data_IF_037881815544
#
_entry.id   IF_037881815544
#
_cell.length_a   1.000
_cell.length_b   1.000
_cell.length_c   1.000
_cell.angle_alpha   90.00
_cell.angle_beta   90.00
_cell.angle_gamma   90.00
#
_symmetry.space_group_name_H-M   'P 1'
#
loop_
_entity.id
_entity.type
_entity.pdbx_description
1 polymer ?
#
# COMPACT_ATOMS: atom_id res chain seq x y z
N UNK A 1 53.98 19.74 -16.35
CA UNK A 1 53.33 18.58 -15.21
C UNK A 1 51.89 19.35 -15.07
N UNK A 2 51.64 21.09 -15.47
CA UNK A 2 50.75 21.71 -15.04
C UNK A 2 49.36 20.98 -15.45
N UNK A 3 49.58 20.73 -16.96
CA UNK A 3 48.19 20.31 -17.66
C UNK A 3 47.87 19.05 -17.31
N UNK A 4 48.40 17.80 -16.28
CA UNK A 4 48.00 16.76 -16.02
C UNK A 4 47.27 16.99 -14.96
N UNK A 5 47.82 18.04 -13.80
CA UNK A 5 46.28 18.18 -12.91
C UNK A 5 45.30 18.57 -13.32
N UNK A 6 44.79 19.21 -14.13
CA UNK A 6 43.85 20.11 -14.84
C UNK A 6 43.00 19.12 -15.57
N UNK A 7 43.27 17.37 -15.65
CA UNK A 7 43.29 16.57 -16.50
C UNK A 7 41.88 15.91 -15.56
N UNK A 8 43.05 15.70 -14.00
CA UNK A 8 42.67 14.91 -12.87
C UNK A 8 41.39 15.19 -12.24
N UNK A 9 41.63 16.61 -11.94
CA UNK A 9 40.34 17.24 -11.56
C UNK A 9 39.11 17.80 -12.69
N UNK A 10 39.19 17.49 -13.81
CA UNK A 10 38.01 17.36 -14.79
C UNK A 10 37.55 16.38 -14.61
N UNK A 11 38.24 15.07 -14.52
CA UNK A 11 37.85 13.54 -14.29
C UNK A 11 36.96 13.75 -12.58
N UNK A 12 37.60 13.79 -11.87
CA UNK A 12 37.05 13.96 -10.44
C UNK A 12 35.81 14.80 -10.38
N UNK A 13 35.89 16.19 -11.03
CA UNK A 13 34.32 16.83 -11.20
C UNK A 13 33.47 16.14 -11.78
N UNK A 14 33.55 15.47 -12.65
CA UNK A 14 32.69 14.49 -13.51
C UNK A 14 32.24 13.28 -12.77
N UNK A 15 33.54 12.66 -12.30
CA UNK A 15 32.67 11.18 -11.40
C UNK A 15 31.71 11.55 -10.39
N UNK A 16 32.09 13.06 -9.57
CA UNK A 16 31.10 13.77 -8.47
C UNK A 16 29.80 14.23 -8.97
N UNK A 17 29.91 14.33 -10.55
CA UNK A 17 28.35 15.02 -11.10
C UNK A 17 28.10 13.54 -11.48
N UNK A 18 28.85 12.67 -12.06
CA UNK A 18 27.92 11.24 -12.66
C UNK A 18 27.52 10.68 -11.42
N UNK A 19 28.06 10.77 -10.07
CA UNK A 19 27.68 10.24 -8.67
C UNK A 19 26.19 10.93 -8.15
N UNK A 20 25.78 12.04 -8.56
CA UNK A 20 25.03 12.44 -8.11
C UNK A 20 23.54 12.24 -8.64
N UNK A 21 23.98 11.61 -9.98
CA UNK A 21 22.82 11.29 -10.83
C UNK A 21 22.10 10.12 -11.20
N UNK A 22 22.94 9.22 -10.22
CA UNK A 22 22.44 7.78 -10.72
C UNK A 22 21.11 7.06 -10.29
N UNK A 23 20.41 6.53 -11.28
CA UNK A 23 19.12 5.77 -10.73
C UNK A 23 19.26 4.93 -9.64
N UNK A 24 18.58 4.95 -8.90
CA UNK A 24 18.31 4.40 -7.71
C UNK A 24 17.06 3.60 -7.83
N UNK A 25 17.43 2.45 -8.34
CA UNK A 25 16.54 1.37 -8.60
C UNK A 25 16.23 1.09 -6.59
N UNK A 26 14.78 0.91 -6.57
CA UNK A 26 14.59 0.44 -4.66
C UNK A 26 13.47 -0.47 -4.86
N UNK A 27 13.92 -1.36 -4.04
CA UNK A 27 13.46 -2.40 -3.11
C UNK A 27 12.58 -1.27 -1.68
N UNK A 28 11.22 -1.44 -1.90
CA UNK A 28 10.20 -1.21 -0.84
C UNK A 28 9.84 -2.38 0.09
N UNK A 29 10.27 -2.63 1.19
CA UNK A 29 9.32 -3.30 2.14
C UNK A 29 8.28 -2.74 2.93
N UNK A 30 6.94 -2.64 2.68
CA UNK A 30 5.97 -1.84 3.57
C UNK A 30 5.55 -3.11 4.86
N UNK A 31 5.46 -2.82 5.70
CA UNK A 31 4.51 -3.31 6.80
C UNK A 31 4.17 -2.11 7.35
N UNK A 32 2.38 -2.48 7.13
CA UNK A 32 1.48 -0.97 7.57
C UNK A 32 0.12 -1.40 8.39
N UNK A 33 -0.24 -0.86 9.40
CA UNK A 33 -1.39 -0.96 9.83
C UNK A 33 -2.65 -0.77 9.21
N UNK A 34 -3.54 -1.22 8.98
CA UNK A 34 -4.38 -0.70 8.28
C UNK A 34 -5.74 -0.95 8.51
N UNK A 35 -6.85 0.06 8.49
CA UNK A 35 -8.13 0.83 8.84
C UNK A 35 -8.87 0.45 7.95
N UNK A 36 -10.61 0.77 8.22
CA UNK A 36 -11.65 1.59 7.12
C UNK A 36 -11.98 2.75 7.93
N UNK A 37 -12.11 3.44 6.82
CA UNK A 37 -13.15 4.64 6.70
C UNK A 37 -14.78 4.16 6.36
N UNK A 38 -15.12 5.20 6.94
CA UNK A 38 -16.85 5.13 6.30
C UNK A 38 -17.71 3.91 7.30
N UNK A 39 -16.82 3.52 8.24
CA UNK A 39 -18.20 2.02 8.69
C UNK A 39 -18.79 2.48 9.37
N UNK A 40 -19.67 1.53 9.63
CA UNK A 40 -20.99 1.93 10.34
C UNK A 40 -20.61 1.67 11.94
N UNK A 41 -21.15 1.64 12.68
CA UNK A 41 -20.90 2.03 14.09
C UNK A 41 -20.83 0.21 14.81
N UNK A 42 -21.68 -0.61 13.89
CA UNK A 42 -21.59 -1.74 14.35
C UNK A 42 -20.69 -2.59 13.89
N UNK A 43 -19.83 -2.41 12.83
CA UNK A 43 -18.46 -2.77 12.20
C UNK A 43 -17.24 -2.43 12.73
N UNK A 44 -16.46 -3.01 13.50
CA UNK A 44 -15.49 -2.70 14.49
C UNK A 44 -14.17 -3.71 13.57
N UNK A 45 -13.16 -2.49 13.61
CA UNK A 45 -12.25 -3.12 12.59
C UNK A 45 -10.98 -2.71 13.73
N UNK A 46 -10.58 -4.23 14.10
CA UNK A 46 -9.58 -4.64 15.07
C UNK A 46 -8.35 -4.21 14.68
N UNK A 47 -7.39 -3.28 16.16
CA UNK A 47 -6.29 -2.55 15.79
C UNK A 47 -4.95 -3.74 15.30
N UNK A 48 -5.43 -5.02 15.41
CA UNK A 48 -4.42 -6.28 14.87
C UNK A 48 -4.25 -6.49 13.19
N UNK A 49 -5.20 -5.03 12.86
CA UNK A 49 -5.32 -5.42 11.23
C UNK A 49 -4.15 -4.38 10.57
N UNK A 50 -3.50 -5.66 9.47
CA UNK A 50 -2.39 -5.12 8.77
C UNK A 50 -2.18 -5.74 7.92
N UNK A 51 -0.96 -4.97 7.25
CA UNK A 51 -0.67 -5.63 5.58
C UNK A 51 0.68 -5.51 5.46
N UNK A 52 1.17 -6.21 4.24
CA UNK A 52 2.70 -6.41 3.49
C UNK A 52 2.53 -6.15 2.65
N UNK A 53 3.70 -4.80 1.97
CA UNK A 53 3.57 -4.66 0.62
C UNK A 53 5.66 -4.88 0.11
N UNK A 54 5.11 -5.33 -1.26
CA UNK A 54 6.61 -5.36 -1.53
C UNK A 54 6.49 -4.78 -2.91
N UNK A 55 7.34 -3.96 -3.63
CA UNK A 55 7.95 -2.73 -4.45
C UNK A 55 8.75 -2.44 -5.23
N UNK A 56 9.21 -2.60 -6.23
CA UNK A 56 10.21 -2.80 -7.36
C UNK A 56 9.91 -1.23 -7.99
N UNK A 57 11.02 -0.51 -7.59
CA UNK A 57 10.42 1.19 -8.13
C UNK A 57 11.93 1.68 -8.70
N UNK A 58 11.17 1.83 -10.34
CA UNK A 58 12.63 2.31 -11.04
C UNK A 58 12.97 3.99 -10.71
N UNK A 59 13.56 4.77 -10.71
CA UNK A 59 13.60 5.58 -9.86
C UNK A 59 14.46 6.41 -11.05
N UNK A 60 14.05 7.98 -11.57
CA UNK A 60 14.18 8.89 -12.69
C UNK A 60 14.71 10.12 -12.46
N UNK A 61 16.06 10.03 -11.79
CA UNK A 61 15.94 11.87 -10.80
C UNK A 61 16.39 12.56 -12.00
N UNK A 62 15.74 13.83 -11.98
CA UNK A 62 15.70 15.23 -12.67
C UNK A 62 16.95 15.65 -12.39
N UNK A 63 17.58 15.99 -13.97
CA UNK A 63 18.51 16.44 -14.03
C UNK A 63 18.66 17.94 -13.42
N UNK A 64 20.19 17.98 -12.37
CA UNK A 64 20.14 19.45 -11.76
C UNK A 64 19.13 19.55 -10.74
N UNK A 65 18.45 18.61 -10.38
CA UNK A 65 17.05 19.25 -8.98
C UNK A 65 17.67 18.06 -8.16
N UNK A 66 16.32 18.09 -6.76
CA UNK A 66 16.32 17.36 -5.70
C UNK A 66 15.37 16.62 -6.15
N UNK A 67 14.40 16.74 -7.26
CA UNK A 67 13.07 15.69 -7.45
C UNK A 67 13.63 14.48 -8.13
N UNK A 68 12.96 13.49 -8.14
CA UNK A 68 12.79 12.20 -8.73
C UNK A 68 11.60 11.91 -9.52
N UNK A 69 10.95 10.85 -10.04
CA UNK A 69 9.93 10.45 -10.58
C UNK A 69 10.64 9.07 -10.37
N UNK A 70 9.37 8.10 -9.80
CA UNK A 70 9.48 6.56 -9.95
C UNK A 70 8.21 6.09 -9.87
N UNK A 71 8.44 5.32 -11.12
CA UNK A 71 7.56 4.07 -11.40
C UNK A 71 7.33 2.59 -10.72
N UNK A 72 6.53 1.63 -10.46
CA UNK A 72 6.94 0.44 -10.09
C UNK A 72 5.91 -0.66 -10.46
N UNK A 73 6.48 -1.69 -9.56
CA UNK A 73 5.49 -3.09 -9.95
C UNK A 73 5.38 -3.41 -8.29
N UNK A 74 4.21 -3.74 -7.74
CA UNK A 74 4.48 -3.96 -6.39
C UNK A 74 2.83 -5.16 -6.10
N UNK A 75 3.38 -5.70 -5.14
CA UNK A 75 2.35 -6.85 -4.32
C UNK A 75 1.99 -6.57 -3.26
N UNK A 76 0.30 -5.96 -2.78
CA UNK A 76 0.36 -5.07 -1.24
C UNK A 76 -0.84 -6.38 -1.10
N UNK A 77 -0.22 -6.41 0.22
CA UNK A 77 -1.77 -7.43 1.40
C UNK A 77 -2.40 -6.87 2.17
N UNK A 78 -3.17 -6.86 2.42
CA UNK A 78 -4.18 -6.65 3.04
C UNK A 78 -5.14 -7.13 3.94
N UNK A 79 -4.91 -7.45 5.52
CA UNK A 79 -5.38 -8.53 6.10
C UNK A 79 -6.56 -7.43 7.28
N UNK A 80 -7.75 -7.55 6.91
CA UNK A 80 -8.51 -6.62 8.10
C UNK A 80 -9.23 -8.35 9.24
N UNK A 81 -9.09 -7.56 10.40
CA UNK A 81 -9.55 -8.44 11.32
C UNK A 81 -10.70 -7.88 12.04
N UNK A 82 -11.75 -8.27 11.67
CA UNK A 82 -13.56 -7.72 12.26
C UNK A 82 -14.19 -8.43 13.19
N UNK A 83 -15.09 -7.85 13.97
CA UNK A 83 -15.92 -8.72 14.43
C UNK A 83 -17.30 -8.92 13.65
N UNK A 84 -17.42 -8.41 11.83
CA UNK A 84 -17.64 -8.83 10.75
C UNK A 84 -17.79 -10.04 10.02
N UNK A 85 -18.91 -10.61 9.26
CA UNK A 85 -18.30 -11.48 8.22
C UNK A 85 -19.11 -10.86 7.22
N UNK A 86 -18.43 -11.05 5.77
CA UNK A 86 -18.85 -10.76 4.75
C UNK A 86 -20.28 -11.45 4.34
N UNK A 87 -21.08 -11.13 4.05
CA UNK A 87 -22.65 -12.10 3.53
C UNK A 87 -23.11 -11.45 2.25
N UNK A 88 -23.34 -12.00 1.38
CA UNK A 88 -24.00 -11.93 0.36
C UNK A 88 -24.96 -12.03 0.17
N UNK A 89 -26.25 -11.06 0.15
CA UNK A 89 -27.31 -11.00 0.29
C UNK A 89 -28.39 -10.69 -1.78
N UNK A 90 -29.63 -11.28 -1.89
CA UNK A 90 -30.32 -10.82 -2.73
C UNK A 90 -31.48 -9.62 -2.24
N UNK A 91 -30.80 -8.53 -3.01
CA UNK A 91 -32.01 -7.07 -2.98
C UNK A 91 -33.34 -7.25 -4.08
N UNK A 92 -34.26 -7.56 -3.73
CA UNK A 92 -35.84 -8.05 -4.88
C UNK A 92 -36.01 -6.47 -4.63
N UNK A 93 -36.21 -6.13 -6.10
CA UNK A 93 -36.36 -4.35 -6.54
C UNK A 93 -36.88 -4.74 -7.80
N UNK A 94 -36.73 -4.06 -8.70
CA UNK A 94 -37.14 -3.75 -10.21
C UNK A 94 -36.23 -5.28 -10.77
N UNK A 95 -34.97 -5.55 -9.95
CA UNK A 95 -34.60 -6.61 -10.74
C UNK A 95 -33.74 -7.11 -9.50
N UNK A 96 -33.45 -8.46 -9.36
CA UNK A 96 -32.97 -9.21 -8.36
C UNK A 96 -31.26 -8.56 -8.38
N UNK A 97 -30.63 -7.99 -8.02
CA UNK A 97 -29.61 -7.94 -7.55
C UNK A 97 -28.51 -8.32 -6.17
N UNK A 98 -27.18 -8.75 -6.63
CA UNK A 98 -26.65 -9.35 -5.60
C UNK A 98 -26.13 -8.11 -4.95
N UNK A 99 -25.95 -8.41 -3.36
CA UNK A 99 -24.99 -7.20 -2.85
C UNK A 99 -23.87 -8.01 -1.81
N UNK A 100 -23.39 -7.79 -1.17
CA UNK A 100 -22.45 -7.88 -0.08
C UNK A 100 -21.93 -6.87 0.64
N UNK A 101 -21.72 -6.81 1.82
CA UNK A 101 -21.60 -6.53 3.12
C UNK A 101 -20.99 -7.01 4.18
N UNK A 102 -20.51 -6.28 4.89
CA UNK A 102 -20.36 -6.47 6.41
C UNK A 102 -21.17 -6.31 7.43
N UNK A 103 -21.46 -7.63 7.78
CA UNK A 103 -22.23 -7.68 8.94
C UNK A 103 -21.90 -8.37 10.59
N UNK A 104 -22.26 -7.54 11.57
CA UNK A 104 -21.46 -8.15 12.41
C UNK A 104 -21.97 -9.57 13.30
N UNK A 105 -20.83 -9.94 13.59
CA UNK A 105 -21.34 -11.85 14.50
C UNK A 105 -22.43 -11.20 15.71
N UNK A 106 -23.67 -11.57 15.70
CA UNK A 106 -24.65 -11.64 16.73
C UNK A 106 -23.87 -11.90 17.96
N UNK A 107 -24.63 -10.92 19.32
CA UNK A 107 -23.78 -11.02 20.63
C UNK A 107 -23.71 -12.32 20.94
N UNK A 108 -23.39 -13.25 21.55
CA UNK A 108 -23.32 -14.27 22.46
C UNK A 108 -23.57 -15.44 21.28
N UNK A 109 -22.57 -15.06 20.29
CA UNK A 109 -21.80 -16.03 19.58
C UNK A 109 -20.10 -15.86 19.65
N UNK A 110 -19.61 -17.28 20.10
CA UNK A 110 -18.06 -16.98 20.58
C UNK A 110 -17.27 -17.18 19.33
N UNK A 111 -16.86 -15.94 18.92
CA UNK A 111 -16.02 -15.78 17.58
C UNK A 111 -14.73 -16.09 18.39
N UNK A 112 -13.62 -16.30 17.56
CA UNK A 112 -11.93 -16.86 18.40
C UNK A 112 -11.24 -15.76 17.14
N UNK A 113 -11.72 -15.76 15.95
CA UNK A 113 -10.95 -14.70 14.93
C UNK A 113 -11.66 -14.99 13.47
N UNK A 114 -11.96 -13.60 13.36
CA UNK A 114 -12.71 -13.04 11.76
C UNK A 114 -11.84 -12.11 11.06
N UNK A 115 -11.05 -12.92 9.56
CA UNK A 115 -10.09 -11.99 9.22
C UNK A 115 -10.84 -12.28 7.65
N UNK A 116 -10.52 -11.01 7.12
CA UNK A 116 -10.65 -10.81 5.74
C UNK A 116 -9.30 -10.53 5.37
N UNK A 117 -9.12 -10.83 4.17
CA UNK A 117 -7.65 -10.88 3.43
C UNK A 117 -7.97 -10.46 2.02
N UNK A 118 -6.80 -9.31 1.55
CA UNK A 118 -6.92 -9.28 -0.37
C UNK A 118 -5.37 -9.06 -0.42
N UNK A 119 -5.41 -9.07 -1.88
CA UNK A 119 -3.82 -9.28 -2.10
C UNK A 119 -3.91 -8.76 -3.64
N UNK A 120 -3.36 -7.74 -4.03
CA UNK A 120 -2.83 -6.99 -5.39
C UNK A 120 -1.97 -6.76 -5.58
N UNK A 121 -2.01 -7.13 -7.14
CA UNK A 121 -0.88 -6.68 -7.61
C UNK A 121 -1.41 -4.97 -8.26
N UNK A 122 0.22 -4.16 -8.15
CA UNK A 122 -0.11 -2.53 -8.12
C UNK A 122 0.79 -1.95 -8.71
N UNK A 123 0.35 -0.96 -9.61
CA UNK A 123 1.57 -0.06 -10.55
C UNK A 123 1.52 1.08 -9.72
N UNK A 124 2.23 1.36 -8.57
CA UNK A 124 2.65 2.64 -8.06
C UNK A 124 3.50 3.57 -8.86
N UNK A 125 3.08 5.00 -8.98
CA UNK A 125 3.79 6.05 -9.38
C UNK A 125 4.22 7.01 -7.95
N UNK A 126 5.21 7.58 -8.27
CA UNK A 126 5.99 8.59 -6.99
C UNK A 126 6.35 10.27 -8.21
N UNK A 127 6.38 11.01 -7.17
CA UNK A 127 7.29 12.18 -7.14
C UNK A 127 8.02 11.95 -5.41
N UNK A 128 9.40 12.08 -5.80
CA UNK A 128 10.11 12.11 -5.01
C UNK A 128 11.39 13.42 -4.55
N UNK A 129 11.24 13.69 -3.59
CA UNK A 129 12.36 15.06 -3.04
C UNK A 129 13.36 14.44 -1.53
N UNK A 130 14.47 14.31 -2.84
CA UNK A 130 15.81 14.44 -1.68
C UNK A 130 16.93 15.46 -1.43
N UNK A 131 16.93 14.96 0.04
CA UNK A 131 18.40 16.40 0.44
C UNK A 131 19.38 15.47 -0.16
N UNK A 132 20.32 16.57 0.17
CA UNK A 132 21.83 16.30 0.06
C UNK A 132 22.34 14.76 1.25
N UNK A 133 22.89 14.08 0.72
CA UNK A 133 23.51 13.21 1.36
C UNK A 133 24.34 14.04 2.84
N UNK A 134 24.44 13.53 4.06
CA UNK A 134 25.08 13.97 5.10
C UNK A 134 26.32 13.45 5.36
N UNK A 135 27.27 13.54 6.09
CA UNK A 135 28.84 12.94 6.32
C UNK A 135 28.71 11.64 7.02
N UNK A 136 27.68 10.88 6.87
CA UNK A 136 26.97 9.70 7.08
C UNK A 136 26.46 8.77 5.92
N UNK A 137 26.48 9.69 4.65
CA UNK A 137 25.69 9.19 3.58
C UNK A 137 24.18 8.67 4.18
N UNK A 138 23.67 9.39 4.71
CA UNK A 138 22.05 9.55 4.97
C UNK A 138 21.47 10.84 4.69
N UNK A 139 20.42 10.98 3.88
CA UNK A 139 19.42 11.75 3.82
C UNK A 139 17.66 11.81 3.81
N UNK A 140 16.91 12.79 4.08
CA UNK A 140 15.67 12.70 4.19
C UNK A 140 15.12 12.29 2.47
N UNK A 141 14.30 11.73 2.72
CA UNK A 141 13.18 11.84 1.73
C UNK A 141 11.90 11.74 1.37
N UNK A 142 11.18 12.14 1.03
CA UNK A 142 10.16 12.31 0.60
C UNK A 142 9.68 11.78 -0.36
N UNK A 143 8.29 11.42 -0.26
CA UNK A 143 7.87 10.66 -1.79
C UNK A 143 5.99 10.95 -1.32
N UNK A 144 5.58 11.51 -2.64
CA UNK A 144 3.88 11.49 -3.09
C UNK A 144 3.53 10.58 -3.93
N UNK A 145 2.37 9.88 -3.99
CA UNK A 145 2.03 9.21 -5.33
C UNK A 145 0.44 8.65 -5.21
N UNK A 146 0.40 7.99 -6.60
CA UNK A 146 -0.78 6.90 -6.78
C UNK A 146 0.01 5.85 -6.79
N UNK A 147 -1.11 4.78 -6.55
CA UNK A 147 -1.13 3.63 -7.26
C UNK A 147 -2.75 3.19 -7.80
N UNK A 148 -2.63 2.27 -8.76
CA UNK A 148 -3.40 1.31 -8.91
C UNK A 148 -3.53 0.43 -9.20
N UNK A 149 -4.03 -0.68 -8.16
CA UNK A 149 -3.61 -2.00 -8.25
C UNK A 149 -5.17 -2.79 -8.66
N UNK A 150 -4.45 -4.40 -9.28
CA UNK A 150 -5.58 -5.25 -9.21
C UNK A 150 -5.79 -6.18 -8.70
N UNK A 151 -6.65 -6.46 -8.11
CA UNK A 151 -7.03 -8.18 -7.23
C UNK A 151 -6.83 -9.14 -7.64
N UNK A 152 -5.89 -9.73 -7.35
CA UNK A 152 -5.36 -11.34 -7.66
C UNK A 152 -5.68 -12.14 -6.76
N UNK A 153 -6.32 -11.81 -5.52
CA UNK A 153 -7.16 -12.71 -4.79
C UNK A 153 -7.79 -12.22 -3.22
N UNK A 154 -9.22 -12.65 -2.79
CA UNK A 154 -9.72 -12.02 -2.18
C UNK A 154 -10.13 -13.84 -1.10
N UNK A 155 -10.26 -13.73 0.38
CA UNK A 155 -10.47 -14.51 1.05
C UNK A 155 -10.91 -14.26 2.55
N UNK A 156 -11.54 -14.89 3.15
CA UNK A 156 -11.59 -15.11 4.44
C UNK A 156 -11.78 -16.12 5.43
N UNK A 157 -11.36 -15.44 6.62
CA UNK A 157 -11.23 -17.27 7.77
C UNK A 157 -11.88 -16.89 9.00
N UNK A 158 -12.84 -17.54 9.15
CA UNK A 158 -14.14 -17.23 10.39
C UNK A 158 -13.57 -17.93 11.33
N UNK A 159 -13.42 -18.08 12.82
CA UNK A 159 -13.52 -19.51 13.70
C UNK A 159 -14.31 -19.00 14.67
N UNK A 160 -15.70 -19.45 14.52
CA UNK A 160 -17.05 -19.66 15.30
C UNK A 160 -17.02 -20.85 15.53
N UNK A 161 -17.23 -20.88 17.16
CA UNK A 161 -17.64 -22.43 18.21
C UNK A 161 -16.12 -23.18 18.31
N UNK A 162 -14.87 -23.24 17.44
CA UNK A 162 -14.17 -23.74 17.78
C UNK A 162 -14.38 -24.30 15.83
N UNK A 163 -15.08 -23.79 15.26
CA UNK A 163 -14.78 -24.45 13.51
C UNK A 163 -14.53 -23.21 12.97
N UNK A 164 -13.65 -24.17 11.96
CA UNK A 164 -13.13 -23.10 11.15
C UNK A 164 -13.59 -22.85 9.71
N UNK A 165 -14.10 -21.54 9.57
CA UNK A 165 -15.08 -21.36 8.29
C UNK A 165 -13.58 -20.75 7.18
N UNK A 166 -13.83 -21.37 5.86
CA UNK A 166 -12.74 -20.27 4.81
C UNK A 166 -14.05 -20.11 3.83
N UNK A 167 -13.77 -18.83 3.23
CA UNK A 167 -14.44 -18.76 1.63
C UNK A 167 -13.36 -18.04 1.25
N UNK A 168 -13.75 -18.50 -0.21
CA UNK A 168 -12.89 -17.88 -1.58
C UNK A 168 -14.53 -17.08 -2.49
N UNK A 169 -13.50 -16.61 -3.25
CA UNK A 169 -14.34 -15.96 -4.00
C UNK A 169 -15.92 -14.71 -3.73
N UNK A 170 -15.23 -13.55 -3.70
CA UNK A 170 -16.85 -13.03 -3.06
C UNK A 170 -16.25 -11.68 -4.57
N UNK A 171 -17.89 -12.19 -4.97
CA UNK A 171 -18.23 -11.43 -6.49
C UNK A 171 -18.30 -10.22 -6.32
N UNK A 172 -18.84 -9.24 -5.45
CA UNK A 172 -19.16 -7.85 -5.12
C UNK A 172 -17.65 -7.02 -4.92
N UNK A 173 -16.58 -8.01 -5.01
CA UNK A 173 -15.12 -7.01 -3.87
C UNK A 173 -14.66 -6.03 -5.67
N UNK A 174 -14.47 -5.24 -5.12
CA UNK A 174 -13.65 -3.92 -6.50
C UNK A 174 -12.58 -4.62 -6.86
N UNK A 175 -12.61 -4.73 -8.01
CA UNK A 175 -11.27 -5.94 -8.94
C UNK A 175 -9.89 -4.52 -8.92
N UNK A 176 -10.28 -3.44 -9.19
CA UNK A 176 -9.39 -2.23 -9.01
C UNK A 176 -9.46 -1.26 -7.73
N UNK A 177 -8.33 -1.04 -7.30
CA UNK A 177 -7.62 -0.34 -5.97
C UNK A 177 -7.48 0.94 -6.91
N UNK A 178 -7.63 1.98 -6.63
CA UNK A 178 -6.89 3.20 -6.85
C UNK A 178 -6.75 3.95 -5.30
N UNK A 179 -5.58 4.38 -5.38
CA UNK A 179 -5.05 4.99 -3.88
C UNK A 179 -3.82 6.06 -4.24
N UNK A 180 -4.27 6.62 -3.27
CA UNK A 180 -2.78 7.98 -3.09
C UNK A 180 -2.13 7.15 -1.81
N UNK A 181 -1.17 7.92 -1.66
CA UNK A 181 0.51 7.64 -1.09
C UNK A 181 1.33 8.42 -0.35
N UNK A 182 1.60 8.69 0.81
CA UNK A 182 2.93 9.45 0.84
C UNK A 182 3.67 8.58 1.89
N UNK A 183 4.46 9.61 1.71
CA UNK A 183 6.35 8.32 2.34
C UNK A 183 7.42 9.62 2.97
N UNK A 184 7.27 9.40 4.01
CA UNK A 184 8.86 10.39 4.62
C UNK A 184 9.34 9.37 5.03
N UNK A 185 11.10 9.53 5.10
CA UNK A 185 11.85 8.66 5.56
C UNK A 185 13.56 9.13 5.92
N UNK A 186 14.38 8.82 6.51
CA UNK A 186 15.41 9.02 6.82
C UNK A 186 16.45 8.09 6.31
N UNK A 187 17.69 8.11 5.78
CA UNK A 187 18.15 6.80 5.06
C UNK A 187 17.66 5.48 4.89
N UNK A 188 17.52 4.54 5.23
CA UNK A 188 16.96 3.27 4.61
C UNK A 188 15.18 2.89 5.07
N UNK A 189 15.13 3.94 6.32
CA UNK A 189 13.67 3.60 6.69
C UNK A 189 12.97 4.95 6.74
N UNK A 190 11.50 4.69 6.46
CA UNK A 190 10.41 5.77 6.25
C UNK A 190 9.50 5.21 7.03
N UNK A 191 8.40 6.19 7.71
CA UNK A 191 6.91 6.09 7.97
C UNK A 191 6.36 6.51 6.31
N UNK A 192 5.55 5.99 6.46
CA UNK A 192 4.25 5.80 5.01
C UNK A 192 2.96 5.98 5.84
N UNK A 193 1.94 6.71 4.79
CA UNK A 193 0.81 6.34 4.94
C UNK A 193 0.03 6.42 3.13
N UNK A 194 -1.47 5.51 3.50
CA UNK A 194 -1.95 5.22 2.20
C UNK A 194 -3.18 5.57 2.73
N UNK A 195 -4.11 6.03 1.37
CA UNK A 195 -5.58 5.81 1.35
C UNK A 195 -6.18 5.60 0.47
N UNK A 196 -6.91 4.64 0.47
CA UNK A 196 -7.65 4.09 -1.12
C UNK A 196 -9.07 4.84 -1.48
N UNK A 197 -8.70 5.57 -2.54
CA UNK A 197 -10.05 5.54 -2.98
C UNK A 197 -11.25 5.60 -3.77
N UNK A 198 -10.85 4.11 -4.24
CA UNK A 198 -11.54 2.60 -4.38
C UNK A 198 -12.60 2.13 -3.07
N UNK A 199 -13.46 1.87 -3.04
CA UNK A 199 -14.13 1.35 -1.91
C UNK A 199 -13.71 -0.67 -2.44
N UNK A 200 -13.71 -1.41 -1.11
CA UNK A 200 -13.51 -2.69 -0.76
C UNK A 200 -14.37 -3.56 -1.81
N UNK A 201 -15.90 -2.95 -2.08
CA UNK A 201 -16.76 -3.60 -2.51
C UNK A 201 -17.26 -2.70 -4.00
N UNK A 202 -17.87 -3.38 -5.19
CA UNK A 202 -18.01 -2.49 -6.16
C UNK A 202 -19.04 -1.75 -5.76
N UNK A 203 -19.21 -0.28 -7.17
CA UNK A 203 -19.91 0.31 -6.74
C UNK A 203 -21.52 0.26 -6.62
N UNK A 204 -22.63 0.86 -5.88
CA UNK A 204 -23.81 -0.15 -5.52
C UNK A 204 -24.13 -1.21 -5.53
N UNK A 205 -22.88 -1.94 -5.23
CA UNK A 205 -22.76 -3.67 -4.48
C UNK A 205 -22.81 -3.95 -3.53
N UNK A 206 -22.59 -3.17 -2.37
CA UNK A 206 -22.46 -2.63 -0.83
C UNK A 206 -22.10 -1.40 -0.42
N UNK A 207 -21.78 -1.35 1.06
CA UNK A 207 -21.58 -0.26 1.23
C UNK A 207 -19.97 0.28 1.29
N UNK A 208 -19.95 1.45 0.81
CA UNK A 208 -18.84 2.10 0.92
C UNK A 208 -17.33 2.18 2.02
N UNK A 209 -16.73 1.42 1.99
CA UNK A 209 -15.50 1.32 3.31
C UNK A 209 -14.22 1.63 2.25
N UNK A 210 -13.10 2.30 2.82
CA UNK A 210 -12.18 3.03 2.12
C UNK A 210 -10.93 3.12 3.43
N UNK A 211 -10.12 1.49 2.54
CA UNK A 211 -8.76 1.29 3.23
C UNK A 211 -8.15 2.66 3.77
N UNK A 212 -7.53 3.02 4.63
CA UNK A 212 -6.32 3.50 4.94
C UNK A 212 -5.70 2.89 5.62
N UNK A 213 -4.26 3.07 5.83
CA UNK A 213 -3.27 2.25 6.31
C UNK A 213 -2.01 3.79 6.59
N UNK A 214 -1.45 3.26 7.71
CA UNK A 214 -0.03 3.69 8.34
C UNK A 214 0.88 2.87 8.56
N UNK A 215 2.10 2.63 8.16
CA UNK A 215 3.24 2.03 8.78
C UNK A 215 4.72 2.52 8.18
N UNK A 216 5.61 1.16 8.16
CA UNK A 216 7.37 1.50 7.92
C UNK A 216 7.46 0.92 6.60
N UNK A 217 8.10 1.83 6.15
CA UNK A 217 9.20 1.16 4.44
C UNK A 217 10.46 0.71 4.73
N UNK A 218 10.91 0.03 4.28
CA UNK A 218 12.28 -0.29 3.75
C UNK A 218 12.70 -0.43 3.14
N UNK A 219 13.88 -0.14 2.79
CA UNK A 219 14.36 0.25 1.52
C UNK A 219 16.05 -0.36 1.70
N UNK A 220 16.27 -1.63 1.49
CA UNK A 220 17.61 -1.94 1.76
C UNK A 220 18.93 -1.71 0.61
N UNK A 221 18.62 -0.93 -0.34
CA UNK A 221 19.68 -0.49 -0.91
C UNK A 221 19.20 0.88 -1.23
#
# INVERSE_FOLDING_TARGET
>A
MIFCSILAYAQESQKVAASKNKRQDQLLLNLNWTTLLNTSDSVQISPASWGFGFKIMLDNPVPNSKFAFALGLGLNTKSLYSNSNIVNYYQVGDSVNLYSDFFPIEDGINFKRNKFNTVYIDIPAEIRYRTSLNERGYSWNLAVGGSVGYLIGAKSKSIIEGIKYKAFDYPNIEDWAVGIHARIGYGKVALNAAYSLSSIFEQNRGSVYNPFSVGVTISPF
#
